data_IF_359421490399
#
_entry.id   IF_359421490399
#
_cell.length_a   1.000
_cell.length_b   1.000
_cell.length_c   1.000
_cell.angle_alpha   90.00
_cell.angle_beta   90.00
_cell.angle_gamma   90.00
#
_symmetry.space_group_name_H-M   'P 1'
#
loop_
_entity.id
_entity.type
_entity.pdbx_description
1 polymer ?
#
# COMPACT_ATOMS: atom_id res chain seq x y z
N UNK A 1 15.45 67.88 -44.85
CA UNK A 1 14.20 66.84 -44.54
C UNK A 1 14.61 65.74 -43.10
N UNK A 2 13.43 65.97 -42.43
CA UNK A 2 13.10 65.15 -40.82
C UNK A 2 12.87 64.26 -41.50
N UNK A 3 13.18 62.48 -41.67
CA UNK A 3 12.25 61.23 -41.73
C UNK A 3 12.31 60.98 -40.01
N UNK A 4 10.98 61.14 -39.81
CA UNK A 4 10.48 60.34 -38.59
C UNK A 4 10.63 58.97 -38.37
N UNK A 5 11.53 58.25 -37.77
CA UNK A 5 10.31 56.49 -37.43
C UNK A 5 9.76 56.43 -36.38
N UNK A 6 8.77 55.52 -36.49
CA UNK A 6 7.70 55.07 -36.16
C UNK A 6 8.19 53.86 -34.81
N UNK A 7 7.45 54.24 -33.48
CA UNK A 7 7.48 53.46 -32.69
C UNK A 7 6.91 52.37 -33.02
N UNK A 8 7.38 51.35 -32.02
CA UNK A 8 7.05 49.74 -32.50
C UNK A 8 4.92 49.79 -31.46
N UNK A 9 4.04 48.81 -32.17
CA UNK A 9 2.92 48.97 -31.57
C UNK A 9 2.79 48.27 -30.14
N UNK A 10 2.40 48.58 -29.34
CA UNK A 10 2.07 47.59 -27.83
C UNK A 10 1.33 46.37 -28.25
N UNK A 11 2.17 45.41 -28.05
CA UNK A 11 1.59 44.09 -28.04
C UNK A 11 0.41 43.93 -26.96
N UNK A 12 -0.74 43.77 -27.49
CA UNK A 12 -1.83 43.15 -26.97
C UNK A 12 -1.59 42.19 -25.82
N UNK A 13 -2.11 42.60 -24.64
CA UNK A 13 -2.34 42.41 -23.37
C UNK A 13 -3.14 40.82 -23.86
N UNK A 14 -3.17 39.38 -24.92
CA UNK A 14 -3.32 38.82 -24.67
C UNK A 14 -3.72 37.74 -23.28
N UNK A 15 -4.21 38.23 -22.86
CA UNK A 15 -4.65 37.47 -21.70
C UNK A 15 -4.63 35.83 -21.80
N UNK A 16 -3.85 34.68 -21.76
CA UNK A 16 -4.22 33.88 -21.93
C UNK A 16 -4.91 33.12 -20.64
N UNK A 17 -6.36 33.18 -20.99
CA UNK A 17 -7.62 32.49 -20.21
C UNK A 17 -7.07 31.12 -20.39
N UNK A 18 -5.69 30.39 -19.79
CA UNK A 18 -5.74 29.06 -20.17
C UNK A 18 -6.83 28.20 -19.28
N UNK A 19 -8.02 28.04 -19.86
CA UNK A 19 -9.05 27.03 -19.65
C UNK A 19 -8.33 25.92 -19.10
N UNK A 20 -8.07 25.58 -18.01
CA UNK A 20 -7.65 24.70 -17.63
C UNK A 20 -8.64 23.99 -16.79
N UNK A 21 -9.84 22.95 -17.73
CA UNK A 21 -10.66 22.49 -17.14
C UNK A 21 -10.30 21.73 -16.12
N UNK A 22 -10.47 22.09 -15.22
CA UNK A 22 -10.74 21.97 -13.54
C UNK A 22 -11.18 19.85 -14.13
N UNK A 23 -10.60 19.18 -14.65
CA UNK A 23 -11.24 17.63 -14.84
C UNK A 23 -10.49 17.54 -13.18
N UNK A 24 -11.94 17.16 -12.55
CA UNK A 24 -11.60 16.13 -11.50
C UNK A 24 -12.01 14.77 -12.22
N UNK A 25 -10.59 14.62 -12.75
CA UNK A 25 -10.51 13.02 -13.64
C UNK A 25 -11.41 12.45 -12.21
N UNK A 26 -12.57 11.66 -12.61
CA UNK A 26 -12.97 11.00 -11.70
C UNK A 26 -12.08 9.92 -11.10
N UNK A 27 -12.06 9.20 -9.67
CA UNK A 27 -11.59 8.41 -9.29
C UNK A 27 -12.42 6.99 -10.56
N UNK A 28 -10.96 6.30 -10.35
CA UNK A 28 -10.94 5.11 -11.45
C UNK A 28 -11.61 3.89 -11.01
N UNK A 29 -11.86 3.58 -9.42
CA UNK A 29 -12.58 3.23 -8.50
C UNK A 29 -13.70 3.69 -7.70
N UNK A 30 -14.62 2.88 -7.33
CA UNK A 30 -15.41 3.78 -6.26
C UNK A 30 -14.91 3.51 -5.05
N UNK A 31 -15.47 4.01 -3.73
CA UNK A 31 -14.82 4.07 -2.40
C UNK A 31 -15.34 2.16 -2.01
N UNK A 32 -16.33 1.68 -2.87
CA UNK A 32 -16.77 0.45 -2.13
C UNK A 32 -15.86 -0.80 -2.90
N UNK A 33 -15.44 0.02 -4.08
CA UNK A 33 -14.89 -1.14 -4.80
C UNK A 33 -13.62 -1.01 -4.49
N UNK A 34 -12.71 -0.50 -4.10
CA UNK A 34 -11.02 0.14 -3.26
C UNK A 34 -11.76 -0.73 -2.23
N UNK A 35 -12.76 -0.57 -1.00
CA UNK A 35 -13.04 -1.33 0.09
C UNK A 35 -12.78 -2.71 -0.10
N UNK A 36 -13.33 -3.42 -1.24
CA UNK A 36 -13.51 -4.34 -1.73
C UNK A 36 -12.18 -5.12 -1.62
N UNK A 37 -10.82 -4.57 -2.00
CA UNK A 37 -9.47 -5.03 -2.30
C UNK A 37 -9.00 -5.66 -0.50
N UNK A 38 -9.13 -4.35 0.31
CA UNK A 38 -8.75 -4.54 1.67
C UNK A 38 -9.51 -5.67 2.45
N UNK A 39 -10.84 -5.84 2.31
CA UNK A 39 -11.42 -6.82 3.10
C UNK A 39 -11.24 -8.38 2.41
N UNK A 40 -11.38 -7.96 1.07
CA UNK A 40 -10.51 -10.05 0.32
C UNK A 40 -9.45 -10.14 0.78
N UNK A 41 -8.32 -9.31 1.00
CA UNK A 41 -7.17 -9.56 1.23
C UNK A 41 -7.10 -10.06 2.81
N UNK A 42 -8.17 -9.12 3.64
CA UNK A 42 -7.79 -9.16 5.28
C UNK A 42 -8.89 -10.91 5.45
N UNK A 43 -9.40 -11.01 4.74
CA UNK A 43 -10.06 -12.12 4.71
C UNK A 43 -9.40 -13.74 4.30
N UNK A 44 -8.60 -13.32 3.03
CA UNK A 44 -7.92 -14.20 2.95
C UNK A 44 -6.58 -14.55 3.93
N UNK A 45 -6.30 -13.39 4.67
CA UNK A 45 -5.21 -13.60 5.96
C UNK A 45 -6.09 -14.31 6.90
N UNK A 46 -7.18 -14.02 7.18
CA UNK A 46 -8.23 -14.90 7.83
C UNK A 46 -7.71 -16.68 8.12
N UNK A 47 -7.55 -17.13 6.81
CA UNK A 47 -7.50 -18.54 6.02
C UNK A 47 -6.03 -18.87 6.82
N UNK A 48 -5.16 -17.98 6.58
CA UNK A 48 -4.28 -18.49 7.32
C UNK A 48 -4.16 -18.56 8.61
N UNK A 49 -2.86 -18.84 9.47
CA UNK A 49 -2.83 -19.15 11.14
C UNK A 49 -3.00 -17.91 12.20
N UNK A 50 -4.05 -16.73 11.10
CA UNK A 50 -4.15 -15.76 11.95
C UNK A 50 -5.28 -15.61 12.66
N UNK A 51 -5.86 -15.16 13.64
CA UNK A 51 -7.23 -15.42 14.26
C UNK A 51 -8.24 -14.37 13.50
N UNK A 52 -9.65 -15.18 13.07
CA UNK A 52 -10.53 -14.06 12.86
C UNK A 52 -10.93 -13.00 13.61
N UNK A 53 -10.91 -13.19 14.91
CA UNK A 53 -11.48 -11.92 15.66
C UNK A 53 -9.97 -10.83 15.64
N UNK A 54 -9.11 -11.20 15.38
CA UNK A 54 -8.05 -10.29 15.52
C UNK A 54 -7.70 -9.22 14.12
N UNK A 55 -8.91 -9.73 12.88
CA UNK A 55 -8.84 -9.03 11.42
C UNK A 55 -10.41 -8.09 11.70
N UNK A 56 -9.01 -6.91 11.40
CA UNK A 56 -10.01 -5.39 11.94
C UNK A 56 -11.04 -5.12 10.51
N UNK A 57 -12.30 -6.01 10.64
CA UNK A 57 -13.17 -5.92 9.48
C UNK A 57 -13.96 -4.52 9.84
N UNK A 58 -14.16 -3.96 9.18
CA UNK A 58 -15.24 -2.21 8.88
C UNK A 58 -16.67 -3.11 9.52
N UNK A 59 -17.63 -2.07 10.44
CA UNK A 59 -18.70 -2.54 10.47
C UNK A 59 -19.24 -1.86 9.08
N UNK A 60 -20.83 -2.93 8.79
CA UNK A 60 -21.37 -2.47 7.85
C UNK A 60 -21.30 -0.73 7.23
N UNK A 61 -21.62 0.12 8.21
CA UNK A 61 -22.02 1.60 8.16
C UNK A 61 -20.72 1.95 8.08
N UNK A 62 -19.23 1.08 8.25
CA UNK A 62 -17.73 1.35 8.49
C UNK A 62 -17.34 2.21 9.65
N UNK A 63 -16.36 2.74 9.94
CA UNK A 63 -15.98 3.29 10.79
C UNK A 63 -16.13 4.19 11.60
N UNK A 64 -17.26 4.19 12.55
CA UNK A 64 -17.68 5.67 13.08
C UNK A 64 -16.84 6.90 13.33
N UNK A 65 -15.71 6.54 13.85
CA UNK A 65 -14.89 7.86 14.46
C UNK A 65 -14.01 8.14 13.14
N UNK A 66 -14.17 7.80 12.11
CA UNK A 66 -13.36 8.52 10.75
C UNK A 66 -14.81 9.66 9.88
N UNK A 67 -13.96 10.47 10.37
CA UNK A 67 -15.13 11.81 10.14
C UNK A 67 -14.14 12.83 9.28
N UNK A 68 -14.53 13.93 8.90
CA UNK A 68 -13.51 14.66 8.34
C UNK A 68 -12.67 15.75 9.72
N UNK A 69 -13.40 15.95 10.51
CA UNK A 69 -12.73 16.65 12.26
C UNK A 69 -11.68 15.67 12.45
N UNK A 70 -12.06 14.02 12.31
CA UNK A 70 -11.33 13.15 13.18
C UNK A 70 -9.90 13.08 11.97
N UNK A 71 -10.45 13.85 10.72
CA UNK A 71 -8.75 14.04 9.26
C UNK A 71 -8.74 15.24 9.43
N UNK A 72 -8.83 15.87 10.47
CA UNK A 72 -8.14 17.45 10.47
C UNK A 72 -8.79 18.37 8.99
N UNK A 73 -10.22 18.00 8.81
CA UNK A 73 -10.66 18.73 7.74
C UNK A 73 -9.71 18.88 6.57
N UNK A 74 -8.53 18.11 6.63
CA UNK A 74 -7.79 18.27 5.35
C UNK A 74 -7.88 17.02 4.12
N UNK A 75 -8.41 16.01 4.39
CA UNK A 75 -8.79 15.08 3.48
C UNK A 75 -10.24 15.63 3.05
N UNK A 76 -10.28 14.92 1.29
CA UNK A 76 -11.31 15.28 0.44
C UNK A 76 -12.36 14.08 1.11
N UNK A 77 -13.64 14.32 0.24
CA UNK A 77 -14.84 14.12 1.29
C UNK A 77 -15.02 12.46 0.58
N UNK A 78 -14.26 12.22 -0.36
CA UNK A 78 -14.08 10.93 -1.28
C UNK A 78 -13.03 10.07 -0.45
N UNK A 79 -12.43 10.82 0.28
CA UNK A 79 -10.95 10.13 0.90
C UNK A 79 -11.71 9.81 2.14
N UNK A 80 -12.39 10.35 2.66
CA UNK A 80 -13.57 10.14 3.66
C UNK A 80 -13.94 8.88 3.81
N UNK A 81 -14.98 8.92 2.85
CA UNK A 81 -15.71 7.63 2.47
C UNK A 81 -14.60 6.55 1.90
N UNK A 82 -13.72 6.65 1.48
CA UNK A 82 -12.73 5.12 1.26
C UNK A 82 -12.40 5.06 2.80
N UNK A 83 -11.59 6.01 3.39
CA UNK A 83 -10.98 5.47 4.58
C UNK A 83 -12.32 4.75 5.87
N UNK A 84 -13.29 5.42 5.78
CA UNK A 84 -14.34 4.61 6.33
C UNK A 84 -14.46 2.58 6.35
N UNK A 85 -13.59 2.02 4.91
CA UNK A 85 -13.76 0.90 5.17
C UNK A 85 -12.58 0.28 5.59
N UNK A 86 -11.56 1.27 5.79
CA UNK A 86 -10.21 0.60 6.88
C UNK A 86 -9.51 1.59 7.45
N UNK A 87 -9.06 0.65 8.81
CA UNK A 87 -8.19 1.77 9.25
C UNK A 87 -7.13 2.53 9.13
N UNK A 88 -7.11 3.53 9.04
CA UNK A 88 -6.24 4.66 8.65
C UNK A 88 -5.18 4.59 10.37
N UNK A 89 -3.78 5.24 9.65
CA UNK A 89 -3.04 5.26 10.77
C UNK A 89 -3.01 6.65 11.21
N UNK A 90 -2.84 7.21 12.47
CA UNK A 90 -2.00 8.86 12.72
C UNK A 90 -0.97 9.09 11.62
N UNK A 91 -1.50 10.52 11.23
CA UNK A 91 -0.69 10.85 10.55
C UNK A 91 -0.04 12.17 10.82
N UNK A 92 1.54 12.07 10.30
CA UNK A 92 1.99 13.45 10.15
C UNK A 92 3.30 13.94 8.84
N UNK A 93 2.63 14.24 8.03
CA UNK A 93 3.71 14.79 6.65
C UNK A 93 3.73 15.83 6.63
N UNK A 94 3.92 16.63 7.41
CA UNK A 94 4.63 17.88 6.69
C UNK A 94 5.99 18.35 5.83
N UNK A 95 5.84 16.89 4.41
CA UNK A 95 7.34 17.58 3.43
C UNK A 95 7.13 16.61 2.22
N UNK A 96 5.82 15.37 2.19
CA UNK A 96 6.60 14.36 1.59
C UNK A 96 5.41 14.82 0.18
N UNK A 97 5.91 13.94 -0.78
CA UNK A 97 5.24 14.63 -2.40
C UNK A 97 5.13 13.32 -2.76
N UNK A 98 3.88 12.97 -3.07
CA UNK A 98 3.45 11.78 -3.73
C UNK A 98 3.46 11.64 -5.05
N UNK A 99 3.67 10.34 -5.61
CA UNK A 99 3.26 11.10 -7.44
C UNK A 99 2.68 9.65 -7.55
N UNK A 100 1.33 9.52 -8.73
CA UNK A 100 1.38 8.41 -8.99
C UNK A 100 2.11 7.95 -10.48
N UNK A 101 0.91 6.75 -11.21
CA UNK A 101 2.15 6.69 -12.69
C UNK A 101 1.09 7.76 -13.06
N UNK A 102 0.74 8.71 -13.23
CA UNK A 102 0.01 9.98 -14.19
C UNK A 102 0.37 11.36 -13.48
N UNK A 103 0.60 11.69 -12.28
CA UNK A 103 0.73 12.83 -12.25
C UNK A 103 0.87 13.12 -10.45
N UNK A 104 1.51 13.87 -9.70
CA UNK A 104 1.43 14.08 -8.43
C UNK A 104 0.14 14.75 -7.55
N UNK A 105 0.27 13.70 -6.40
CA UNK A 105 -1.23 13.37 -6.12
C UNK A 105 -1.44 14.30 -4.76
N UNK A 106 -2.78 14.76 -4.49
CA UNK A 106 -3.08 16.29 -3.70
C UNK A 106 -3.04 15.43 -2.08
N UNK A 107 -2.22 15.82 -1.11
CA UNK A 107 -2.18 15.22 0.52
C UNK A 107 -4.04 14.75 0.73
N UNK A 108 -4.73 15.77 0.39
CA UNK A 108 -6.32 15.68 0.50
C UNK A 108 -6.57 13.85 0.49
N UNK A 109 -6.16 13.67 -0.52
CA UNK A 109 -6.31 11.88 -1.67
C UNK A 109 -5.53 10.92 -1.16
N UNK A 110 -4.44 11.55 -0.58
CA UNK A 110 -3.33 9.99 -0.02
C UNK A 110 -4.00 9.43 2.00
N UNK A 111 -3.71 7.99 1.89
CA UNK A 111 -4.63 7.56 3.40
C UNK A 111 -2.82 6.82 3.48
N UNK A 112 -2.48 6.90 4.87
CA UNK A 112 -1.31 5.84 5.37
C UNK A 112 -1.96 4.94 6.09
N UNK A 113 -2.29 3.44 5.69
CA UNK A 113 -2.67 2.52 5.80
C UNK A 113 -2.23 1.61 6.96
N UNK A 114 -0.89 1.60 6.69
CA UNK A 114 0.10 0.89 7.62
C UNK A 114 1.28 1.56 7.71
N UNK A 115 2.11 1.46 9.05
CA UNK A 115 3.20 2.32 9.21
C UNK A 115 4.21 1.39 9.62
N UNK A 116 5.26 0.66 10.05
CA UNK A 116 6.57 0.06 10.16
C UNK A 116 7.77 1.58 11.08
N UNK A 117 8.11 1.02 12.30
CA UNK A 117 8.85 1.56 13.09
C UNK A 117 10.34 0.95 12.26
N UNK A 118 11.20 2.18 12.69
CA UNK A 118 12.83 1.64 12.39
C UNK A 118 13.56 1.85 11.09
N UNK A 119 14.72 1.53 10.95
CA UNK A 119 15.43 2.18 9.56
C UNK A 119 14.83 0.65 8.62
N UNK A 120 13.90 1.19 7.43
CA UNK A 120 13.58 0.40 6.46
C UNK A 120 12.25 -0.14 6.99
N UNK A 121 11.29 0.51 7.93
CA UNK A 121 10.50 0.32 8.58
C UNK A 121 9.06 0.62 6.98
N UNK A 122 8.00 -0.12 6.74
CA UNK A 122 7.42 0.53 5.63
C UNK A 122 6.42 1.32 5.90
N UNK A 123 6.18 2.12 4.78
CA UNK A 123 4.70 2.93 5.29
C UNK A 123 4.17 2.50 3.57
N UNK A 124 3.18 2.22 4.27
CA UNK A 124 2.32 2.24 2.93
C UNK A 124 1.19 2.68 2.92
N UNK A 125 1.05 3.80 1.46
CA UNK A 125 0.40 4.73 1.40
C UNK A 125 -0.63 4.09 0.21
N UNK A 126 -2.13 4.47 0.68
CA UNK A 126 -3.09 4.57 -0.82
C UNK A 126 -3.44 6.09 -1.34
N UNK A 127 -2.86 5.89 -2.57
CA UNK A 127 -3.54 7.39 -3.77
C UNK A 127 -4.74 6.86 -4.14
N UNK A 128 -5.47 8.13 -3.32
CA UNK A 128 -6.92 7.15 -3.36
C UNK A 128 -7.82 7.59 -5.30
N UNK A 129 -7.29 8.73 -5.61
CA UNK A 129 -7.65 8.73 -6.38
C UNK A 129 -7.39 8.43 -8.42
N UNK A 130 -6.31 7.70 -7.84
CA UNK A 130 -6.05 6.84 -9.14
C UNK A 130 -5.56 5.26 -8.58
N UNK A 131 -6.20 4.53 -7.54
CA UNK A 131 -6.69 3.16 -7.26
C UNK A 131 -4.72 2.53 -7.02
N UNK A 132 -4.07 3.57 -6.50
CA UNK A 132 -2.23 2.97 -6.68
C UNK A 132 -1.89 3.24 -4.74
N UNK A 133 -0.92 1.91 -4.56
CA UNK A 133 -0.19 2.30 -3.82
C UNK A 133 1.05 2.15 -3.62
N UNK A 134 1.55 2.90 -2.78
CA UNK A 134 3.27 3.31 -2.83
C UNK A 134 3.55 2.91 -1.16
N UNK A 135 4.84 2.04 -0.86
CA UNK A 135 5.60 1.97 -0.61
C UNK A 135 6.98 2.51 -0.27
N UNK A 136 6.98 3.55 1.13
CA UNK A 136 7.90 4.00 1.53
C UNK A 136 8.65 3.17 2.53
N UNK A 137 10.07 2.96 2.31
CA UNK A 137 10.98 2.53 2.98
C UNK A 137 11.86 3.76 4.07
N UNK A 138 11.38 3.53 5.14
CA UNK A 138 12.05 4.89 6.10
C UNK A 138 13.76 4.89 5.98
N UNK A 139 14.20 5.77 6.05
CA UNK A 139 15.81 6.40 6.03
C UNK A 139 16.18 5.52 3.93
N UNK A 140 15.29 4.99 3.08
CA UNK A 140 15.95 4.47 2.56
C UNK A 140 15.50 4.78 1.00
N UNK A 141 14.42 4.72 0.83
CA UNK A 141 13.24 5.15 -0.65
C UNK A 141 12.22 4.86 -0.69
N UNK A 142 11.46 5.68 -1.83
CA UNK A 142 10.25 5.48 -2.00
C UNK A 142 10.21 4.35 -3.02
N UNK A 143 9.18 3.62 -3.02
CA UNK A 143 9.10 2.72 -4.31
C UNK A 143 7.92 3.09 -5.14
N UNK A 144 8.24 2.76 -6.82
CA UNK A 144 6.97 3.33 -7.42
C UNK A 144 5.58 2.74 -7.04
N UNK A 145 4.55 3.63 -7.46
CA UNK A 145 3.43 3.66 -6.92
C UNK A 145 2.85 2.15 -7.95
N UNK A 146 2.19 1.47 -7.59
CA UNK A 146 1.73 -0.02 -8.50
C UNK A 146 -0.14 0.35 -8.34
N UNK A 147 -0.45 -0.53 -9.09
CA UNK A 147 -2.55 -0.71 -8.99
C UNK A 147 -2.73 -1.58 -7.40
N UNK A 148 -3.85 -1.27 -6.73
CA UNK A 148 -3.88 -1.66 -5.77
C UNK A 148 -4.54 -3.45 -5.98
N UNK A 149 -4.93 -3.30 -7.10
CA UNK A 149 -5.01 -5.02 -7.08
C UNK A 149 -4.03 -5.90 -7.56
N UNK A 150 -2.87 -5.17 -8.41
CA UNK A 150 -0.80 -6.03 -8.25
C UNK A 150 -0.56 -5.96 -6.56
N UNK A 151 -0.98 -4.63 -6.04
CA UNK A 151 -0.86 -4.79 -4.52
C UNK A 151 -1.15 -5.65 -3.73
N UNK A 152 -2.28 -6.15 -3.94
CA UNK A 152 -2.64 -7.69 -2.81
C UNK A 152 -2.22 -8.47 -3.69
N UNK A 153 -2.35 -9.15 -5.15
CA UNK A 153 -2.31 -9.91 -5.34
C UNK A 153 -0.78 -11.01 -4.97
N UNK A 154 0.05 -9.87 -5.18
CA UNK A 154 1.51 -10.30 -4.74
C UNK A 154 1.57 -10.76 -3.34
N UNK A 155 1.65 -10.09 -2.59
CA UNK A 155 1.71 -10.74 -1.09
C UNK A 155 0.87 -12.21 -0.60
N UNK A 156 -0.20 -11.91 -1.43
CA UNK A 156 -1.30 -13.39 -1.27
C UNK A 156 -0.71 -14.42 -2.45
N UNK A 157 -0.12 -14.48 -3.98
CA UNK A 157 0.71 -15.07 -4.55
C UNK A 157 1.68 -16.22 -3.40
N UNK A 158 2.53 -14.77 -2.85
CA UNK A 158 3.58 -15.34 -1.97
C UNK A 158 3.18 -16.20 -0.82
N UNK A 159 2.34 -16.08 0.04
CA UNK A 159 1.62 -16.51 1.05
C UNK A 159 1.68 -18.20 0.56
N UNK A 160 0.72 -18.14 -0.68
CA UNK A 160 0.40 -19.18 -1.45
C UNK A 160 1.63 -20.20 -2.11
N UNK A 161 2.20 -19.53 -2.00
CA UNK A 161 3.79 -20.18 -2.75
C UNK A 161 4.39 -20.41 -1.94
N UNK A 162 4.58 -19.91 -0.37
CA UNK A 162 5.24 -19.65 1.09
C UNK A 162 6.25 -19.44 0.41
N UNK A 163 6.75 -18.73 -0.24
CA UNK A 163 7.83 -17.62 -0.14
C UNK A 163 7.82 -16.37 1.03
N UNK A 164 6.11 -16.53 1.45
CA UNK A 164 5.88 -15.43 2.65
C UNK A 164 5.37 -17.13 3.78
N UNK A 165 6.02 -17.36 4.63
CA UNK A 165 6.08 -18.09 5.42
C UNK A 165 4.94 -17.44 6.53
N UNK A 166 3.68 -17.72 6.90
CA UNK A 166 2.61 -17.25 8.13
C UNK A 166 3.48 -17.64 9.32
N UNK A 167 3.50 -16.86 10.51
CA UNK A 167 4.02 -16.83 11.64
C UNK A 167 2.00 -16.76 12.82
N UNK A 168 2.38 -18.14 13.78
CA UNK A 168 1.42 -17.35 14.34
C UNK A 168 2.02 -16.75 15.31
N UNK A 169 1.27 -15.71 15.73
CA UNK A 169 2.01 -14.47 16.37
C UNK A 169 3.52 -14.35 16.99
N UNK A 170 3.94 -14.39 15.31
CA UNK A 170 5.47 -14.10 15.04
C UNK A 170 5.29 -13.70 13.58
N UNK A 171 6.83 -12.93 13.61
CA UNK A 171 7.27 -12.53 12.27
C UNK A 171 6.66 -13.37 11.10
N UNK A 172 6.40 -12.93 9.82
CA UNK A 172 6.33 -14.00 8.49
C UNK A 172 7.76 -14.36 8.38
N UNK A 173 7.91 -15.51 7.69
CA UNK A 173 9.52 -16.14 7.53
C UNK A 173 9.47 -15.27 5.98
N UNK A 174 10.44 -14.70 5.33
CA UNK A 174 10.80 -14.74 4.19
C UNK A 174 11.86 -15.84 3.94
N UNK A 175 10.57 -16.88 2.76
CA UNK A 175 11.53 -17.80 2.57
C UNK A 175 12.01 -17.82 1.21
N UNK A 176 11.59 -16.86 0.29
CA UNK A 176 12.15 -16.45 -1.08
C UNK A 176 13.42 -16.83 -1.69
N UNK A 177 14.41 -16.90 -0.91
CA UNK A 177 15.62 -17.43 -1.27
C UNK A 177 15.82 -18.87 -0.91
N UNK A 178 15.27 -19.46 -0.14
CA UNK A 178 15.44 -20.66 0.15
C UNK A 178 14.82 -21.86 -0.81
N UNK A 179 15.81 -23.01 -1.16
CA UNK A 179 15.44 -23.41 -2.63
C UNK A 179 14.65 -24.89 -1.87
N UNK A 180 13.88 -25.71 -3.33
CA UNK A 180 12.69 -26.08 -2.56
C UNK A 180 13.25 -27.66 -2.32
N UNK A 181 13.00 -28.73 -1.59
CA UNK A 181 13.01 -29.79 -1.16
C UNK A 181 11.91 -31.22 -0.90
N UNK A 182 12.37 -31.49 -2.27
CA UNK A 182 11.32 -33.06 -2.60
C UNK A 182 11.68 -33.83 -1.82
N UNK A 183 12.44 -34.03 -1.18
CA UNK A 183 12.65 -35.34 -0.01
C UNK A 183 12.35 -34.67 1.01
N UNK A 184 11.42 -35.69 1.73
CA UNK A 184 11.13 -35.98 2.96
C UNK A 184 11.68 -35.50 4.20
N UNK A 185 11.59 -34.61 5.01
CA UNK A 185 12.46 -34.14 5.92
C UNK A 185 12.36 -34.47 7.25
N UNK A 186 12.84 -35.57 8.12
CA UNK A 186 12.48 -35.93 8.97
C UNK A 186 12.14 -34.97 10.43
N UNK A 187 12.07 -35.27 11.12
CA UNK A 187 11.99 -34.74 12.33
C UNK A 187 13.27 -34.91 13.31
N UNK A 188 13.91 -36.19 13.19
CA UNK A 188 15.23 -36.16 13.67
C UNK A 188 16.18 -35.75 12.63
N UNK A 189 16.24 -35.95 11.21
CA UNK A 189 17.00 -34.73 10.44
C UNK A 189 17.17 -33.45 10.86
N UNK A 190 15.90 -32.70 11.29
CA UNK A 190 15.76 -31.67 11.31
C UNK A 190 16.48 -31.05 13.36
N UNK A 191 16.90 -32.15 13.67
CA UNK A 191 17.01 -32.15 15.60
C UNK A 191 18.12 -32.32 15.52
N UNK A 192 18.80 -33.19 14.65
CA UNK A 192 20.27 -33.52 14.39
C UNK A 192 21.03 -31.68 13.84
N UNK A 193 20.11 -31.06 13.87
CA UNK A 193 21.13 -30.39 13.25
C UNK A 193 21.80 -29.34 14.38
N UNK A 194 22.85 -28.30 14.20
CA UNK A 194 24.21 -27.87 15.12
C UNK A 194 23.88 -26.19 14.79
N UNK A 195 22.97 -25.80 13.70
CA UNK A 195 23.06 -24.12 13.58
C UNK A 195 21.55 -23.77 14.21
N UNK A 196 21.86 -22.37 14.53
CA UNK A 196 20.69 -21.96 15.05
C UNK A 196 19.27 -21.62 13.65
N UNK A 197 18.58 -21.86 14.15
CA UNK A 197 17.26 -21.44 13.46
C UNK A 197 17.49 -20.59 12.05
N UNK A 198 16.82 -20.69 11.08
CA UNK A 198 16.41 -19.66 9.85
C UNK A 198 17.49 -20.25 8.96
N UNK A 199 17.90 -21.76 8.66
CA UNK A 199 18.82 -22.11 7.58
C UNK A 199 17.64 -22.35 6.77
N UNK A 200 18.58 -23.03 5.59
CA UNK A 200 17.55 -23.59 4.57
C UNK A 200 17.00 -24.51 4.93
N UNK A 201 17.16 -25.29 5.71
CA UNK A 201 16.67 -26.84 6.67
C UNK A 201 15.31 -26.44 6.98
N UNK A 202 15.50 -25.81 7.59
CA UNK A 202 14.36 -25.01 8.94
C UNK A 202 13.22 -24.64 7.81
N UNK A 203 13.21 -23.68 6.74
CA UNK A 203 12.43 -23.47 6.06
C UNK A 203 11.82 -24.25 4.97
N UNK A 204 12.77 -25.23 4.33
CA UNK A 204 11.94 -26.62 3.90
C UNK A 204 11.34 -27.67 4.81
N UNK A 205 11.70 -27.85 6.07
CA UNK A 205 11.03 -28.62 6.88
C UNK A 205 9.64 -27.99 6.96
N UNK A 206 9.41 -26.53 8.08
CA UNK A 206 8.26 -25.85 7.98
C UNK A 206 7.52 -25.62 6.60
N UNK A 207 7.97 -26.03 5.33
CA UNK A 207 7.28 -25.77 4.57
C UNK A 207 6.54 -27.28 4.18
N UNK A 208 6.71 -28.40 4.24
CA UNK A 208 6.78 -29.51 4.55
C UNK A 208 5.46 -29.76 5.45
N UNK A 209 5.74 -29.08 6.46
CA UNK A 209 4.56 -28.93 7.58
C UNK A 209 2.94 -28.21 6.99
N UNK A 210 3.69 -26.99 5.93
CA UNK A 210 2.56 -26.21 6.16
C UNK A 210 1.78 -26.85 4.49
N UNK A 211 2.31 -27.54 3.74
CA UNK A 211 2.07 -28.30 3.13
C UNK A 211 1.40 -29.34 3.11
N UNK A 212 1.07 -30.28 4.16
CA UNK A 212 0.75 -31.67 4.69
C UNK A 212 -0.49 -31.36 5.39
N UNK A 213 -0.84 -30.33 5.63
CA UNK A 213 -2.24 -29.39 6.37
C UNK A 213 -3.36 -29.27 5.57
#
# INVERSE_FOLDING_TARGET
MLQSSPSPPLSDDGSHESDASEGYDEPRLTPQELGAFFIDFYLFMATLNYDKSDLKIPPPTGWPEITSESCGYFKSDYTIETAIDFKKHSETHEAMEFWSSEDEQDLSDVICFAEGYGSYGRGLWLLVKDCEIIEELSEADVLSAVPVGEFFANPREQFETLKLIPGERRITIEAQNAPERKELITEDEMNSQTQQWGTDLDIQYVRQIYLAH
#
